data_IF_953467476042
#
_entry.id   IF_953467476042
#
_cell.length_a   1.000
_cell.length_b   1.000
_cell.length_c   1.000
_cell.angle_alpha   90.00
_cell.angle_beta   90.00
_cell.angle_gamma   90.00
#
_symmetry.space_group_name_H-M   'P 1'
#
loop_
_entity.id
_entity.type
_entity.pdbx_description
1 polymer ?
#
# COMPACT_ATOMS: atom_id res chain seq x y z
N UNK A 1 -72.94 -4.41 40.41
CA UNK A 1 -72.29 -4.42 39.44
C UNK A 1 -70.80 -5.12 39.36
N UNK A 2 -70.52 -6.13 39.00
CA UNK A 2 -69.61 -6.90 39.42
C UNK A 2 -68.27 -6.26 38.30
N UNK A 3 -67.54 -5.76 39.07
CA UNK A 3 -66.26 -5.06 38.04
C UNK A 3 -65.19 -6.45 38.22
N UNK A 4 -65.38 -6.97 36.75
CA UNK A 4 -64.46 -8.21 36.23
C UNK A 4 -63.39 -7.45 36.34
N UNK A 5 -62.22 -8.14 37.28
CA UNK A 5 -60.58 -7.71 37.06
C UNK A 5 -60.48 -8.25 36.07
N UNK A 6 -59.68 -7.32 35.34
CA UNK A 6 -58.90 -7.90 34.07
C UNK A 6 -57.47 -8.47 34.61
N UNK A 7 -57.52 -10.13 34.60
CA UNK A 7 -56.56 -10.67 34.91
C UNK A 7 -55.13 -10.20 34.83
N UNK A 8 -54.38 -10.07 35.59
CA UNK A 8 -52.92 -9.54 36.04
C UNK A 8 -51.93 -10.36 34.74
N UNK A 9 -52.55 -11.96 35.01
CA UNK A 9 -51.60 -12.19 33.79
C UNK A 9 -51.67 -11.91 32.41
N UNK A 10 -52.56 -10.71 31.90
CA UNK A 10 -52.58 -10.01 30.68
C UNK A 10 -51.90 -8.97 30.56
N UNK A 11 -51.19 -8.22 31.89
CA UNK A 11 -50.41 -7.57 31.65
C UNK A 11 -49.20 -7.85 31.67
N UNK A 12 -48.57 -8.94 32.33
CA UNK A 12 -47.56 -9.73 32.27
C UNK A 12 -47.35 -10.18 31.20
N UNK A 13 -48.21 -10.96 30.16
CA UNK A 13 -47.90 -11.20 29.08
C UNK A 13 -47.77 -10.42 27.88
N UNK A 14 -47.89 -8.75 28.15
CA UNK A 14 -47.69 -8.10 27.03
C UNK A 14 -46.37 -7.64 27.74
N UNK A 15 -45.63 -7.41 28.99
CA UNK A 15 -44.43 -6.95 29.19
C UNK A 15 -43.98 -8.23 28.34
N UNK A 16 -43.82 -9.60 29.08
CA UNK A 16 -43.30 -10.58 27.97
C UNK A 16 -43.09 -10.74 26.88
N UNK A 17 -43.97 -10.45 26.49
CA UNK A 17 -43.92 -10.10 24.54
C UNK A 17 -43.29 -9.27 24.29
N UNK A 18 -43.48 -7.88 24.91
CA UNK A 18 -42.75 -6.35 24.50
C UNK A 18 -40.99 -6.62 24.74
N UNK A 19 -40.91 -7.39 25.61
CA UNK A 19 -39.46 -7.68 26.31
C UNK A 19 -38.92 -8.47 24.77
N UNK A 20 -39.43 -9.67 24.95
CA UNK A 20 -38.92 -10.44 23.47
C UNK A 20 -39.06 -9.79 22.12
N UNK A 21 -39.76 -9.26 21.93
CA UNK A 21 -39.65 -8.09 20.47
C UNK A 21 -38.19 -7.88 20.80
N UNK A 22 -38.40 -7.10 21.61
CA UNK A 22 -37.03 -5.95 21.83
C UNK A 22 -36.15 -6.79 21.93
N UNK A 23 -35.81 -8.13 22.45
CA UNK A 23 -34.31 -9.28 22.69
C UNK A 23 -34.36 -9.72 20.82
N UNK A 24 -35.58 -10.06 19.97
CA UNK A 24 -35.18 -10.58 19.04
C UNK A 24 -34.92 -9.12 18.08
N UNK A 25 -35.45 -8.26 18.24
CA UNK A 25 -34.48 -7.15 17.23
C UNK A 25 -33.35 -6.78 17.99
N UNK A 26 -33.01 -7.12 19.29
CA UNK A 26 -31.46 -6.38 19.16
C UNK A 26 -30.69 -7.70 18.89
N UNK A 27 -31.05 -9.01 18.74
CA UNK A 27 -30.44 -10.14 18.56
C UNK A 27 -30.20 -9.80 16.40
N UNK A 28 -31.38 -9.47 15.82
CA UNK A 28 -31.68 -9.25 14.36
C UNK A 28 -30.58 -8.38 14.21
N UNK A 29 -30.23 -7.07 15.02
CA UNK A 29 -29.65 -6.13 14.73
C UNK A 29 -28.50 -6.69 15.02
N UNK A 30 -27.82 -7.02 15.77
CA UNK A 30 -26.30 -7.76 15.90
C UNK A 30 -26.19 -8.61 15.00
N UNK A 31 -26.84 -9.44 14.92
CA UNK A 31 -26.72 -10.61 13.44
C UNK A 31 -26.20 -9.75 11.80
N UNK A 32 -27.43 -8.66 11.87
CA UNK A 32 -27.23 -7.79 10.86
C UNK A 32 -25.48 -7.10 10.50
N UNK A 33 -25.75 -6.89 11.92
CA UNK A 33 -23.85 -5.95 12.17
C UNK A 33 -22.37 -6.65 11.27
N UNK A 34 -23.71 -8.03 11.84
CA UNK A 34 -21.95 -8.59 11.26
C UNK A 34 -21.95 -9.12 9.80
N UNK A 35 -22.51 -8.37 8.96
CA UNK A 35 -22.68 -9.17 7.70
C UNK A 35 -21.98 -8.21 6.62
N UNK A 36 -21.25 -8.74 5.55
CA UNK A 36 -20.55 -7.69 4.84
C UNK A 36 -21.07 -6.66 4.19
N UNK A 37 -22.54 -6.72 3.47
CA UNK A 37 -23.13 -5.63 2.79
C UNK A 37 -23.52 -4.65 3.93
N UNK A 38 -23.25 -4.75 5.54
CA UNK A 38 -22.89 -3.64 6.91
C UNK A 38 -21.62 -2.67 6.79
N UNK A 39 -20.52 -4.11 6.56
CA UNK A 39 -19.31 -3.08 6.36
C UNK A 39 -19.09 -2.32 5.27
N UNK A 40 -19.67 -2.54 3.84
CA UNK A 40 -19.65 -1.51 3.02
C UNK A 40 -20.58 -0.23 2.86
N UNK A 41 -21.65 -0.30 3.67
CA UNK A 41 -22.63 0.15 4.01
C UNK A 41 -22.22 1.00 5.12
N UNK A 42 -21.82 1.16 6.54
CA UNK A 42 -20.89 1.43 7.03
C UNK A 42 -19.50 2.55 7.10
N UNK A 43 -18.69 1.87 5.79
CA UNK A 43 -17.42 2.65 4.79
C UNK A 43 -17.71 4.06 3.88
N UNK A 44 -19.23 3.34 3.82
CA UNK A 44 -19.94 4.69 2.52
C UNK A 44 -20.24 6.01 3.38
N UNK A 45 -21.12 5.19 4.60
CA UNK A 45 -21.55 6.16 5.19
C UNK A 45 -20.54 6.77 6.18
N UNK A 46 -19.21 6.77 6.62
CA UNK A 46 -18.07 7.33 6.89
C UNK A 46 -17.69 8.41 5.92
N UNK A 47 -17.53 7.89 4.86
CA UNK A 47 -17.12 8.44 3.76
C UNK A 47 -18.09 9.63 3.65
N UNK A 48 -19.11 9.74 3.73
CA UNK A 48 -20.15 10.53 3.23
C UNK A 48 -20.46 11.78 4.40
N UNK A 49 -20.48 11.20 6.14
CA UNK A 49 -20.11 11.88 7.39
C UNK A 49 -18.45 12.78 7.64
N UNK A 50 -17.53 12.29 6.32
CA UNK A 50 -16.14 12.61 6.95
C UNK A 50 -15.99 11.81 8.09
N UNK A 51 -16.48 10.89 8.65
CA UNK A 51 -15.79 9.99 10.25
C UNK A 51 -14.50 9.44 10.13
N UNK A 52 -13.63 9.74 9.65
CA UNK A 52 -11.98 8.88 9.70
C UNK A 52 -12.31 7.38 10.81
N UNK A 53 -12.65 7.78 11.93
CA UNK A 53 -12.27 7.02 12.64
C UNK A 53 -13.23 5.42 12.54
N UNK A 54 -14.58 5.86 12.27
CA UNK A 54 -15.39 4.64 11.64
C UNK A 54 -14.94 4.20 10.43
N UNK A 55 -14.50 4.87 9.50
CA UNK A 55 -13.89 4.64 8.32
C UNK A 55 -12.66 3.29 8.28
N UNK A 56 -11.65 3.74 9.13
CA UNK A 56 -10.49 2.99 9.34
C UNK A 56 -11.09 1.70 10.18
N UNK A 57 -12.42 1.85 11.02
CA UNK A 57 -12.74 0.18 11.48
C UNK A 57 -13.17 -0.86 10.24
N UNK A 58 -13.93 -0.48 9.37
CA UNK A 58 -14.06 -1.12 8.15
C UNK A 58 -13.23 -1.25 7.13
N UNK A 59 -11.98 0.10 6.82
CA UNK A 59 -11.07 -0.30 5.69
C UNK A 59 -9.63 -0.38 6.24
N UNK A 60 -9.01 -1.07 5.98
CA UNK A 60 -7.34 -1.53 6.08
C UNK A 60 -6.75 -0.40 4.80
N UNK A 61 -6.90 0.42 4.90
CA UNK A 61 -6.07 1.77 4.05
C UNK A 61 -4.49 1.35 3.64
N UNK A 62 -3.71 1.09 4.85
CA UNK A 62 -2.47 0.45 5.03
C UNK A 62 -2.60 -0.86 3.94
N UNK A 63 -3.12 -1.97 3.85
CA UNK A 63 -3.54 -3.40 3.32
C UNK A 63 -3.96 -3.12 2.04
N UNK A 64 -4.65 -2.06 1.48
CA UNK A 64 -5.69 -1.47 0.16
C UNK A 64 -4.49 -1.03 -0.65
N UNK A 65 -3.16 -0.27 0.18
CA UNK A 65 -2.43 1.21 -0.45
C UNK A 65 -1.12 -0.11 -0.83
N UNK A 66 -0.61 -1.15 0.22
CA UNK A 66 0.60 -1.92 -0.05
C UNK A 66 -0.04 -2.62 -0.97
N UNK A 67 -1.01 -3.14 -1.20
CA UNK A 67 -1.13 -4.30 -2.07
C UNK A 67 -1.20 -3.42 -3.52
N UNK A 68 -2.28 -2.63 -3.70
CA UNK A 68 -2.33 -1.65 -4.89
C UNK A 68 -0.55 -1.42 -5.34
N UNK A 69 0.36 -0.59 -4.25
CA UNK A 69 2.04 -0.47 -5.08
C UNK A 69 2.59 -1.71 -5.50
N UNK A 70 2.20 -2.55 -4.50
CA UNK A 70 3.23 -4.50 -4.90
C UNK A 70 2.28 -4.41 -6.30
N UNK A 71 1.58 -4.65 -6.84
CA UNK A 71 0.98 -5.15 -7.97
C UNK A 71 0.93 -4.26 -9.07
N UNK A 72 1.31 -3.17 -8.90
CA UNK A 72 1.22 -1.86 -9.73
C UNK A 72 2.87 -1.87 -9.93
N UNK A 73 3.79 -1.58 -9.32
CA UNK A 73 5.07 -1.10 -9.15
C UNK A 73 6.27 -2.34 -8.55
N UNK A 74 5.84 -2.86 -7.58
CA UNK A 74 6.80 -4.09 -6.93
C UNK A 74 7.16 -5.25 -7.87
N UNK A 75 5.40 -5.88 -7.76
CA UNK A 75 5.60 -7.09 -8.87
C UNK A 75 6.04 -7.15 -10.10
N UNK A 76 5.61 -5.72 -10.82
CA UNK A 76 6.34 -5.96 -12.05
C UNK A 76 8.07 -5.22 -12.41
N UNK A 77 8.54 -4.94 -11.20
CA UNK A 77 10.00 -4.58 -11.31
C UNK A 77 10.97 -5.65 -10.84
N UNK A 78 10.46 -7.03 -10.09
CA UNK A 78 10.90 -7.98 -9.89
C UNK A 78 10.82 -9.12 -11.27
N UNK A 79 9.83 -8.58 -11.97
CA UNK A 79 9.86 -9.36 -13.49
C UNK A 79 10.62 -8.92 -13.99
N UNK A 80 11.59 -7.92 -14.23
CA UNK A 80 11.95 -7.34 -15.19
C UNK A 80 13.22 -8.46 -15.91
N UNK A 81 12.99 -8.45 -17.40
CA UNK A 81 13.99 -9.82 -17.65
C UNK A 81 15.34 -8.43 -17.86
N UNK A 82 15.89 -9.65 -18.18
CA UNK A 82 17.99 -9.17 -19.01
C UNK A 82 18.63 -8.19 -17.43
N UNK A 83 17.93 -8.36 -16.50
CA UNK A 83 18.88 -7.51 -15.47
C UNK A 83 19.68 -8.45 -14.61
N UNK A 84 20.84 -8.39 -14.89
CA UNK A 84 21.98 -9.05 -13.69
C UNK A 84 21.80 -8.92 -12.54
N UNK A 85 22.04 -9.69 -11.35
CA UNK A 85 21.67 -9.91 -10.06
C UNK A 85 21.93 -8.72 -9.33
N UNK A 86 23.17 -8.28 -9.33
CA UNK A 86 23.40 -7.09 -8.76
C UNK A 86 22.40 -5.74 -9.52
N UNK A 87 22.19 -5.70 -10.95
CA UNK A 87 21.08 -4.76 -11.13
C UNK A 87 20.02 -4.75 -10.45
N UNK A 88 19.55 -5.89 -10.07
CA UNK A 88 18.19 -6.38 -9.61
C UNK A 88 18.13 -6.37 -8.08
N UNK A 89 19.63 -6.30 -7.58
CA UNK A 89 19.79 -5.58 -6.29
C UNK A 89 19.86 -4.27 -5.97
N UNK A 90 20.09 -3.45 -6.51
CA UNK A 90 19.86 -1.84 -6.77
C UNK A 90 18.66 -1.45 -6.93
N UNK A 91 18.26 -2.26 -8.19
CA UNK A 91 16.81 -1.82 -8.63
C UNK A 91 15.68 -1.93 -7.85
N UNK A 92 15.57 -3.12 -6.92
CA UNK A 92 14.82 -3.32 -6.74
C UNK A 92 14.91 -2.57 -5.06
N UNK A 93 16.55 -2.40 -4.29
CA UNK A 93 16.13 -1.35 -3.83
C UNK A 93 16.06 -0.01 -3.71
N UNK A 94 16.89 0.45 -4.88
CA UNK A 94 16.21 1.69 -5.17
C UNK A 94 14.65 2.20 -5.33
N UNK A 95 13.69 1.28 -5.80
CA UNK A 95 11.92 1.07 -5.42
C UNK A 95 11.79 1.03 -4.31
N UNK A 96 12.60 0.23 -3.44
CA UNK A 96 12.00 -0.41 -1.96
C UNK A 96 12.42 1.41 -1.32
N UNK A 97 13.26 2.14 -1.70
CA UNK A 97 13.46 3.41 -0.69
C UNK A 97 12.33 4.84 -1.13
N UNK A 98 11.55 4.16 -2.17
CA UNK A 98 10.29 5.04 -2.79
C UNK A 98 9.25 4.15 -2.53
N UNK A 99 9.27 3.04 -1.96
CA UNK A 99 7.84 2.32 -1.36
C UNK A 99 7.16 2.96 -0.44
N UNK A 100 8.56 3.39 1.16
CA UNK A 100 7.54 3.88 2.18
C UNK A 100 7.23 5.50 1.59
N UNK A 101 7.64 6.71 0.87
CA UNK A 101 7.20 7.71 0.87
C UNK A 101 6.06 8.09 -0.17
N UNK A 102 5.88 7.05 -0.93
CA UNK A 102 4.94 6.72 -2.01
C UNK A 102 2.99 6.17 -1.18
N UNK A 103 3.71 4.68 -0.30
CA UNK A 103 2.45 4.28 0.71
C UNK A 103 1.64 5.19 1.37
N UNK A 104 3.00 5.83 2.20
CA UNK A 104 2.76 7.14 3.47
C UNK A 104 2.08 8.25 2.81
N UNK A 105 2.32 8.36 1.34
CA UNK A 105 1.89 9.39 0.85
C UNK A 105 -0.02 9.17 0.45
N UNK A 106 -0.03 8.07 -0.40
CA UNK A 106 -1.46 7.52 -0.71
C UNK A 106 -1.98 7.25 0.79
N UNK A 107 -1.83 6.89 1.77
CA UNK A 107 -2.28 6.75 2.59
C UNK A 107 -2.91 8.19 3.51
N UNK A 108 -1.88 8.58 3.87
CA UNK A 108 -2.38 9.88 3.78
C UNK A 108 -3.60 10.87 2.92
N UNK A 109 -3.40 10.79 2.01
CA UNK A 109 -4.14 11.55 0.92
C UNK A 109 -6.01 10.83 1.07
N UNK A 110 -5.81 9.94 1.07
CA UNK A 110 -7.09 8.33 1.60
C UNK A 110 -7.79 9.08 2.78
N UNK A 111 -6.82 9.20 3.55
CA UNK A 111 -6.98 9.53 5.42
C UNK A 111 -7.91 11.26 5.06
N UNK A 112 -6.94 12.21 4.34
CA UNK A 112 -7.47 13.23 4.46
C UNK A 112 -8.39 13.74 3.26
N UNK A 113 -9.07 12.34 2.52
CA UNK A 113 -10.36 12.62 1.55
C UNK A 113 -11.08 12.40 2.56
N UNK A 114 -11.11 11.48 3.55
CA UNK A 114 -12.09 11.10 4.43
C UNK A 114 -12.68 12.07 5.32
N UNK A 115 -11.67 12.31 5.91
CA UNK A 115 -11.57 13.76 6.90
C UNK A 115 -12.54 15.06 6.52
N UNK A 116 -12.78 14.99 5.28
CA UNK A 116 -13.37 16.24 4.71
C UNK A 116 -12.65 17.45 4.93
N UNK A 117 -13.47 18.47 4.54
CA UNK A 117 -13.31 20.38 4.87
C UNK A 117 -13.01 20.23 6.84
N UNK A 118 -13.76 19.08 7.32
CA UNK A 118 -14.11 19.73 9.04
C UNK A 118 -12.70 19.43 9.33
N UNK A 119 -11.99 18.77 9.29
CA UNK A 119 -10.63 18.05 9.93
C UNK A 119 -9.46 19.14 9.54
N UNK A 120 -9.45 20.15 8.18
CA UNK A 120 -9.41 21.17 7.99
C UNK A 120 -9.24 22.68 9.43
N UNK A 121 -10.24 22.74 10.02
CA UNK A 121 -10.71 23.35 10.70
C UNK A 121 -10.28 23.28 12.03
N UNK A 122 -9.95 21.98 12.44
CA UNK A 122 -9.24 21.14 13.92
C UNK A 122 -7.11 22.00 13.64
N UNK A 123 -6.92 21.12 12.56
CA UNK A 123 -5.27 20.96 12.63
C UNK A 123 -4.71 22.76 12.70
N UNK A 124 -5.86 23.69 12.49
CA UNK A 124 -5.35 24.93 12.51
C UNK A 124 -5.33 25.69 13.70
N UNK A 125 -6.52 25.33 14.80
CA UNK A 125 -6.42 25.56 16.33
C UNK A 125 -5.14 24.56 16.88
N UNK A 126 -4.66 23.90 16.49
CA UNK A 126 -4.15 23.05 17.15
C UNK A 126 -2.34 22.86 16.37
N UNK A 127 -1.94 24.28 15.83
CA UNK A 127 -0.57 24.22 15.20
C UNK A 127 0.24 25.14 16.59
N UNK A 128 0.72 25.33 17.61
CA UNK A 128 1.34 25.27 18.31
C UNK A 128 1.51 24.27 19.39
N UNK A 129 2.85 24.05 18.75
CA UNK A 129 3.67 22.74 19.35
C UNK A 129 3.04 21.43 19.80
N UNK A 130 2.78 20.79 18.62
CA UNK A 130 2.95 19.04 18.68
C UNK A 130 3.80 18.39 17.45
N UNK A 131 4.34 17.36 17.69
CA UNK A 131 4.64 17.11 16.77
C UNK A 131 3.16 15.71 16.40
N UNK A 132 2.97 15.77 15.00
CA UNK A 132 1.64 14.99 14.46
C UNK A 132 2.05 13.14 14.92
N UNK A 133 1.53 13.23 16.49
CA UNK A 133 2.14 11.38 16.53
C UNK A 133 0.93 10.35 15.49
N UNK A 134 2.39 10.46 14.40
CA UNK A 134 2.19 8.79 13.54
C UNK A 134 1.32 8.08 14.76
N UNK A 135 0.42 7.07 13.95
CA UNK A 135 0.70 5.46 14.85
C UNK A 135 1.46 4.84 14.57
N UNK A 136 2.22 4.37 15.83
CA UNK A 136 3.15 3.53 16.01
C UNK A 136 2.58 2.40 15.15
N UNK A 137 3.29 2.77 13.84
CA UNK A 137 3.32 1.22 13.10
C UNK A 137 4.58 0.63 13.39
N UNK A 138 4.57 -0.36 14.48
CA UNK A 138 5.52 -1.32 14.95
C UNK A 138 4.54 -2.60 13.20
N UNK A 139 5.18 -1.83 11.96
CA UNK A 139 5.78 -2.66 10.72
C UNK A 139 6.88 -2.98 11.06
N UNK A 140 7.15 -4.27 12.39
CA UNK A 140 8.30 -4.69 12.21
C UNK A 140 8.80 -5.02 10.87
N UNK A 141 10.27 -4.42 10.89
CA UNK A 141 11.37 -4.84 9.72
C UNK A 141 11.57 -6.61 9.49
N UNK A 142 10.25 -7.24 9.45
CA UNK A 142 9.74 -8.32 8.16
C UNK A 142 9.75 -8.31 7.01
N UNK A 143 11.00 -7.22 6.82
CA UNK A 143 11.78 -7.06 5.21
C UNK A 143 11.75 -8.75 5.05
N UNK A 144 11.27 -9.51 4.59
CA UNK A 144 11.47 -10.46 3.88
C UNK A 144 12.14 -9.91 2.86
N UNK A 145 13.54 -9.82 3.15
CA UNK A 145 14.50 -9.90 2.22
C UNK A 145 14.08 -11.36 1.50
N UNK A 146 14.17 -11.87 0.63
CA UNK A 146 13.77 -12.88 -0.42
C UNK A 146 15.32 -13.30 -0.03
N UNK A 147 16.00 -13.82 1.18
CA UNK A 147 16.90 -14.22 1.60
C UNK A 147 17.71 -15.27 -0.21
N UNK A 148 18.03 -14.71 -0.84
CA UNK A 148 18.55 -14.39 -2.10
C UNK A 148 20.41 -14.81 -2.06
N UNK A 149 20.64 -16.11 -0.68
CA UNK A 149 21.71 -16.67 -0.63
C UNK A 149 22.94 -16.29 -1.47
N UNK A 150 22.59 -16.51 -2.98
CA UNK A 150 23.00 -16.13 -4.07
C UNK A 150 24.08 -14.75 -4.42
N UNK A 151 23.68 -13.83 -3.44
CA UNK A 151 24.27 -12.32 -3.33
C UNK A 151 25.51 -12.50 -2.22
N UNK A 152 25.25 -13.08 -0.92
CA UNK A 152 26.28 -13.21 0.25
C UNK A 152 27.22 -14.18 -0.45
N UNK A 153 26.52 -15.30 -1.50
CA UNK A 153 28.05 -15.82 -2.12
C UNK A 153 29.01 -15.45 -3.20
N UNK A 154 28.06 -14.32 -4.17
CA UNK A 154 28.80 -13.39 -4.91
C UNK A 154 29.64 -12.50 -3.89
N UNK A 155 29.44 -12.16 -2.93
CA UNK A 155 29.81 -11.37 -2.08
C UNK A 155 31.20 -11.50 -1.04
N UNK A 156 30.37 -13.08 -0.49
CA UNK A 156 31.55 -13.77 0.30
C UNK A 156 32.73 -14.71 -1.03
N UNK A 157 32.42 -14.43 -2.24
CA UNK A 157 33.27 -15.04 -3.26
C UNK A 157 35.02 -13.91 -3.26
N UNK A 158 34.14 -12.65 -3.44
CA UNK A 158 34.52 -11.73 -3.72
C UNK A 158 35.42 -10.87 -2.46
N UNK A 159 34.93 -11.40 -1.67
CA UNK A 159 35.51 -11.08 -0.61
C UNK A 159 36.78 -12.20 0.37
N UNK A 160 36.39 -13.40 0.06
CA UNK A 160 37.32 -14.67 0.29
C UNK A 160 38.56 -14.68 -0.84
N UNK A 161 38.38 -14.23 -2.04
CA UNK A 161 39.18 -13.76 -3.31
C UNK A 161 40.47 -13.20 -2.47
N UNK A 162 40.40 -12.07 -1.26
CA UNK A 162 40.76 -10.92 -0.73
C UNK A 162 41.88 -11.64 0.50
N UNK A 163 42.74 -12.28 0.44
CA UNK A 163 43.90 -13.01 1.66
C UNK A 163 44.04 -11.42 2.48
N UNK A 164 43.10 -10.89 3.02
CA UNK A 164 43.51 -9.86 4.13
C UNK A 164 42.62 -10.17 5.61
N UNK A 165 42.67 -9.42 6.78
CA UNK A 165 42.37 -9.30 8.41
C UNK A 165 40.87 -9.42 8.08
N UNK A 166 40.71 -9.48 9.20
CA UNK A 166 39.23 -9.74 9.61
C UNK A 166 38.94 -7.93 9.74
N UNK A 167 39.66 -6.85 10.42
CA UNK A 167 39.46 -5.86 10.15
C UNK A 167 39.18 -5.08 9.00
N UNK A 168 40.17 -5.37 7.39
CA UNK A 168 39.68 -4.89 6.55
C UNK A 168 38.55 -5.65 5.99
N UNK A 169 38.12 -6.68 5.92
CA UNK A 169 36.96 -7.40 5.16
C UNK A 169 35.72 -6.77 5.90
N UNK A 170 35.64 -6.28 7.33
CA UNK A 170 34.52 -5.22 8.07
C UNK A 170 34.76 -4.32 7.06
N UNK A 171 35.69 -3.54 6.79
CA UNK A 171 35.59 -2.21 6.58
C UNK A 171 35.26 -2.11 4.88
N UNK A 172 35.68 -3.24 4.17
CA UNK A 172 35.37 -3.31 2.62
C UNK A 172 33.74 -3.36 3.13
N UNK A 173 33.42 -4.27 3.92
CA UNK A 173 31.66 -4.74 3.83
C UNK A 173 31.06 -3.16 4.15
N UNK A 174 31.25 -2.40 4.83
CA UNK A 174 31.00 -0.96 4.61
C UNK A 174 30.73 -0.13 3.73
N UNK A 175 32.22 -0.12 3.52
CA UNK A 175 32.36 1.16 1.63
C UNK A 175 31.28 0.14 0.83
N UNK A 176 31.23 -1.19 0.34
CA UNK A 176 30.73 -1.64 -0.52
C UNK A 176 29.06 -1.17 -0.09
N UNK A 177 28.53 -1.40 0.85
CA UNK A 177 26.76 -1.11 1.65
C UNK A 177 27.15 0.58 1.26
N UNK A 178 27.97 1.24 1.53
CA UNK A 178 27.79 2.48 1.35
C UNK A 178 27.76 3.16 -0.20
N UNK A 179 28.77 2.36 -1.27
CA UNK A 179 28.44 1.84 -2.57
C UNK A 179 27.22 2.06 -3.35
N UNK A 180 26.92 0.41 -2.64
CA UNK A 180 25.64 0.14 -3.37
C UNK A 180 24.44 0.93 -2.88
N UNK A 181 24.16 1.72 -1.31
CA UNK A 181 23.22 2.84 -1.39
C UNK A 181 23.58 3.84 -2.10
N UNK A 182 24.68 4.13 -2.56
CA UNK A 182 24.97 5.33 -3.83
C UNK A 182 24.09 5.31 -4.95
N UNK A 183 24.78 3.59 -5.42
CA UNK A 183 24.04 3.55 -6.60
C UNK A 183 22.65 3.62 -6.70
N UNK A 184 22.00 2.90 -5.60
CA UNK A 184 20.48 2.42 -5.19
C UNK A 184 19.79 4.47 -5.31
N UNK A 185 20.43 5.29 -4.53
CA UNK A 185 20.12 6.59 -5.20
C UNK A 185 19.90 7.34 -6.53
N UNK A 186 21.48 6.66 -7.24
CA UNK A 186 21.57 7.48 -8.41
C UNK A 186 20.77 6.61 -9.41
N UNK A 187 20.26 5.43 -9.24
CA UNK A 187 19.37 4.44 -10.05
C UNK A 187 17.73 5.54 -9.76
N UNK A 188 17.78 5.34 -8.61
CA UNK A 188 16.60 6.26 -7.91
C UNK A 188 16.10 7.68 -9.06
N UNK A 189 17.42 8.11 -9.00
CA UNK A 189 16.86 9.52 -9.55
C UNK A 189 16.92 9.65 -11.12
N UNK A 190 17.40 8.40 -11.53
CA UNK A 190 17.45 7.89 -13.03
C UNK A 190 16.08 7.83 -13.46
N UNK A 191 15.42 6.72 -12.47
CA UNK A 191 13.55 6.18 -12.70
C UNK A 191 13.28 7.76 -12.62
N UNK A 192 13.44 8.31 -11.64
CA UNK A 192 12.54 9.78 -11.54
C UNK A 192 12.80 10.63 -12.80
N UNK A 193 13.47 10.49 -13.39
CA UNK A 193 14.22 11.60 -14.61
C UNK A 193 13.46 10.48 -15.85
N UNK A 194 13.65 9.00 -15.75
CA UNK A 194 12.92 8.72 -16.72
C UNK A 194 10.84 8.57 -16.69
N UNK A 195 10.98 8.79 -15.43
CA UNK A 195 8.85 9.13 -15.20
C UNK A 195 8.67 10.54 -15.59
N UNK A 196 9.52 11.24 -15.68
CA UNK A 196 9.08 12.64 -15.97
C UNK A 196 9.04 12.94 -17.46
N UNK A 197 9.52 11.99 -18.22
CA UNK A 197 10.09 11.88 -19.45
C UNK A 197 8.95 11.35 -20.23
N UNK A 198 8.24 10.71 -19.37
CA UNK A 198 6.93 10.02 -19.39
C UNK A 198 5.54 10.42 -18.89
N UNK A 199 5.05 11.39 -18.87
CA UNK A 199 3.98 12.69 -18.10
C UNK A 199 2.19 11.44 -18.20
N UNK A 200 2.23 10.62 -19.49
CA UNK A 200 1.23 10.16 -19.38
C UNK A 200 0.95 8.70 -18.85
N UNK A 201 2.14 8.37 -18.40
CA UNK A 201 1.86 6.57 -17.90
C UNK A 201 1.43 6.09 -16.53
N UNK A 202 0.69 5.49 -16.23
CA UNK A 202 0.35 5.88 -14.84
C UNK A 202 1.43 5.68 -13.76
N UNK A 203 2.43 5.05 -13.95
CA UNK A 203 3.74 4.77 -12.73
C UNK A 203 4.26 5.53 -13.02
N UNK A 204 4.47 6.84 -13.84
CA UNK A 204 4.81 7.87 -13.57
C UNK A 204 3.58 9.12 -12.92
N UNK A 205 2.60 9.20 -12.71
CA UNK A 205 1.84 9.55 -12.39
C UNK A 205 1.52 9.34 -10.67
N UNK A 206 2.08 8.17 -10.53
CA UNK A 206 2.27 7.52 -9.14
C UNK A 206 3.29 8.20 -8.47
N UNK A 207 4.60 7.42 -9.03
CA UNK A 207 5.70 7.76 -8.62
C UNK A 207 6.16 8.99 -8.31
N UNK A 208 6.53 9.94 -9.35
CA UNK A 208 6.88 11.69 -9.81
C UNK A 208 6.10 12.85 -8.96
N UNK A 209 4.33 12.39 -8.53
CA UNK A 209 3.65 13.25 -8.00
C UNK A 209 4.43 13.94 -7.16
N UNK A 210 4.38 15.29 -6.91
CA UNK A 210 5.11 16.38 -5.99
C UNK A 210 4.47 15.85 -4.53
N UNK A 211 5.24 16.27 -3.69
CA UNK A 211 4.63 15.78 -2.09
C UNK A 211 3.45 17.25 -1.78
N UNK A 212 2.53 16.79 -1.68
CA UNK A 212 0.98 17.59 -1.53
C UNK A 212 0.39 17.74 -3.21
N UNK A 213 0.75 17.27 -3.84
CA UNK A 213 0.22 17.59 -5.29
C UNK A 213 -0.46 15.93 -5.41
N UNK A 214 -0.22 14.77 -4.96
CA UNK A 214 -0.58 13.73 -5.56
C UNK A 214 -1.84 13.29 -5.33
N UNK A 215 -2.76 14.01 -4.29
CA UNK A 215 -3.86 14.02 -3.88
C UNK A 215 -5.17 13.87 -4.99
N UNK A 216 -4.39 15.35 -5.88
CA UNK A 216 -5.14 15.65 -7.12
C UNK A 216 -4.54 14.67 -8.24
N UNK A 217 -3.91 14.30 -8.42
CA UNK A 217 -3.25 13.35 -9.33
C UNK A 217 -3.82 12.08 -9.06
N UNK A 218 -4.38 11.27 -8.05
CA UNK A 218 -4.61 10.03 -7.98
C UNK A 218 -6.18 10.55 -8.02
N UNK A 219 -7.32 10.86 -7.89
CA UNK A 219 -7.99 11.83 -8.09
C UNK A 219 -8.19 12.23 -9.37
N UNK A 220 -7.39 12.41 -10.09
CA UNK A 220 -7.39 12.52 -11.35
C UNK A 220 -7.48 11.57 -12.12
N UNK A 221 -6.41 10.46 -12.06
CA UNK A 221 -6.10 9.31 -12.52
C UNK A 221 -7.27 8.25 -12.44
N UNK A 222 -8.08 8.29 -11.40
CA UNK A 222 -9.22 7.73 -10.80
C UNK A 222 -10.48 8.14 -11.94
N UNK A 223 -10.48 9.68 -11.23
CA UNK A 223 -11.38 10.26 -12.48
C UNK A 223 -11.38 10.11 -13.87
N UNK A 224 -10.24 9.80 -14.24
CA UNK A 224 -9.91 9.59 -15.87
C UNK A 224 -10.75 8.60 -16.24
N UNK A 225 -10.32 7.13 -15.61
CA UNK A 225 -10.68 5.52 -15.47
C UNK A 225 -12.06 5.13 -14.92
N UNK A 226 -12.93 6.75 -15.02
CA UNK A 226 -14.15 6.51 -14.74
C UNK A 226 -14.69 5.99 -13.53
N UNK A 227 -14.04 6.17 -12.29
CA UNK A 227 -14.36 5.55 -11.00
C UNK A 227 -14.76 7.13 -9.83
N UNK A 228 -16.02 6.75 -10.98
CA UNK A 228 -16.87 7.96 -10.26
C UNK A 228 -18.19 7.39 -9.62
N UNK A 229 -19.21 7.54 -8.62
CA UNK A 229 -20.29 6.81 -8.12
C UNK A 229 -21.86 7.04 -9.33
N UNK A 230 -21.31 8.04 -10.66
CA UNK A 230 -22.39 7.84 -11.79
C UNK A 230 -21.92 6.47 -12.14
N UNK A 231 -20.63 6.06 -12.30
CA UNK A 231 -20.26 5.20 -13.29
C UNK A 231 -20.47 3.85 -12.52
N UNK A 232 -20.53 3.82 -11.24
CA UNK A 232 -21.07 2.06 -10.80
C UNK A 232 -22.12 1.55 -11.32
N UNK A 233 -21.94 0.78 -11.99
CA UNK A 233 -23.17 -0.07 -12.94
C UNK A 233 -23.91 -1.21 -12.19
N UNK A 234 -22.75 -1.83 -10.82
CA UNK A 234 -23.30 -3.08 -10.15
C UNK A 234 -21.99 -3.34 -8.92
N UNK A 235 -23.22 -4.10 -7.77
CA UNK A 235 -22.04 -4.40 -6.67
C UNK A 235 -22.24 -5.58 -6.42
N UNK A 236 -21.67 -7.09 -6.59
CA UNK A 236 -21.74 -8.08 -5.97
C UNK A 236 -20.70 -8.49 -5.07
N UNK A 237 -21.66 -9.22 -4.38
CA UNK A 237 -20.70 -10.03 -2.95
C UNK A 237 -20.62 -11.63 -3.20
N UNK A 238 -19.37 -12.17 -3.33
CA UNK A 238 -19.06 -13.91 -3.24
C UNK A 238 -18.83 -14.14 -2.20
N UNK A 239 -19.24 -15.24 -1.70
CA UNK A 239 -18.02 -15.95 -0.73
C UNK A 239 -17.16 -17.06 -1.48
N UNK A 240 -16.19 -16.87 -0.42
CA UNK A 240 -14.70 -17.60 -0.96
C UNK A 240 -14.20 -18.53 -0.02
N UNK A 241 -15.13 -19.47 0.29
CA UNK A 241 -14.01 -19.88 1.93
C UNK A 241 -14.77 -19.10 2.96
N UNK A 242 -13.61 -18.56 3.62
CA UNK A 242 -13.69 -17.77 4.80
C UNK A 242 -13.95 -16.09 4.91
N UNK A 243 -13.66 -15.55 3.29
CA UNK A 243 -13.94 -14.43 3.05
C UNK A 243 -14.81 -14.22 1.76
N UNK A 244 -14.96 -12.90 1.69
CA UNK A 244 -15.85 -12.57 1.04
C UNK A 244 -15.32 -11.97 -0.17
N UNK A 245 -15.70 -11.65 -1.39
CA UNK A 245 -15.34 -10.85 -2.28
C UNK A 245 -16.43 -10.07 -2.82
N UNK A 246 -15.94 -8.71 -2.72
CA UNK A 246 -17.26 -7.37 -3.43
C UNK A 246 -16.39 -6.96 -4.39
N UNK A 247 -17.25 -7.34 -5.65
CA UNK A 247 -17.08 -6.61 -6.77
C UNK A 247 -17.65 -5.47 -7.33
N UNK A 248 -16.89 -4.72 -7.76
CA UNK A 248 -17.76 -3.23 -7.85
C UNK A 248 -17.21 -3.05 -9.72
N UNK A 249 -18.32 -2.62 -10.36
CA UNK A 249 -18.41 -2.91 -11.67
C UNK A 249 -18.82 -1.23 -11.97
N UNK A 250 -17.93 -1.07 -12.73
CA UNK A 250 -17.46 0.74 -13.29
C UNK A 250 -17.93 0.35 -14.90
N UNK A 251 -18.46 1.25 -15.23
CA UNK A 251 -18.85 1.87 -16.88
C UNK A 251 -17.22 2.88 -16.66
N UNK A 252 -16.62 2.25 -17.91
CA UNK A 252 -15.35 3.02 -18.22
C UNK A 252 -16.12 4.20 -19.27
N UNK A 253 -15.83 5.77 -19.39
CA UNK A 253 -16.41 6.54 -19.86
C UNK A 253 -15.86 6.55 -20.97
N UNK A 254 -14.48 5.75 -21.48
CA UNK A 254 -13.65 6.16 -22.99
C UNK A 254 -14.12 5.04 -23.68
N UNK A 255 -14.08 3.74 -23.22
CA UNK A 255 -14.50 2.52 -24.04
C UNK A 255 -16.31 1.76 -23.85
N UNK A 256 -16.75 2.51 -23.24
CA UNK A 256 -18.06 1.62 -22.43
C UNK A 256 -17.51 0.31 -22.17
N UNK A 257 -16.98 -0.08 -21.39
CA UNK A 257 -16.30 -1.44 -20.75
C UNK A 257 -17.14 -1.59 -19.58
N UNK A 258 -17.46 -2.63 -19.11
CA UNK A 258 -17.53 -2.84 -17.83
C UNK A 258 -15.98 -3.20 -17.04
N UNK A 259 -15.64 -2.73 -15.83
CA UNK A 259 -14.55 -2.33 -15.40
C UNK A 259 -14.77 -3.15 -13.64
N UNK A 260 -14.69 -4.59 -13.89
CA UNK A 260 -14.72 -5.25 -12.30
C UNK A 260 -13.71 -4.89 -11.53
N UNK A 261 -13.80 -4.20 -10.08
CA UNK A 261 -12.90 -4.23 -9.10
C UNK A 261 -13.01 -4.81 -7.83
N UNK A 262 -12.19 -5.88 -7.46
CA UNK A 262 -12.07 -6.80 -6.30
C UNK A 262 -11.75 -6.10 -5.24
N UNK A 263 -12.53 -6.34 -4.05
CA UNK A 263 -12.19 -6.22 -2.88
C UNK A 263 -12.40 -7.07 -2.03
N UNK A 264 -11.26 -7.61 -1.04
CA UNK A 264 -11.51 -8.52 -0.16
C UNK A 264 -12.01 -8.27 1.26
N UNK A 265 -12.98 -8.71 1.44
CA UNK A 265 -13.75 -8.56 3.12
C UNK A 265 -13.32 -9.98 3.70
N UNK A 266 -12.89 -9.66 4.90
CA UNK A 266 -12.30 -10.65 5.62
C UNK A 266 -12.87 -10.36 7.38
N UNK A 267 -13.32 -11.39 8.20
CA UNK A 267 -13.83 -10.54 9.22
C UNK A 267 -12.77 -10.85 10.14
N UNK A 268 -13.06 -9.73 11.16
CA UNK A 268 -12.16 -9.25 11.72
C UNK A 268 -12.53 -8.97 13.07
N UNK A 269 -11.98 -9.63 14.42
CA UNK A 269 -12.68 -10.09 15.84
C UNK A 269 -12.20 -11.47 16.43
N UNK A 270 -12.52 -11.41 17.46
CA UNK A 270 -12.44 -13.05 18.36
C UNK A 270 -13.99 -13.09 19.17
N UNK A 271 -15.04 -12.54 18.31
CA UNK A 271 -15.86 -12.30 19.76
C UNK A 271 -17.28 -12.35 18.59
N UNK A 272 -18.51 -11.91 19.52
CA UNK A 272 -19.98 -11.84 19.04
C UNK A 272 -19.64 -10.71 18.26
N UNK A 273 -18.86 -9.41 17.91
CA UNK A 273 -18.51 -8.42 18.08
C UNK A 273 -17.91 -8.35 16.87
N UNK A 274 -17.77 -9.40 15.80
CA UNK A 274 -17.17 -9.36 14.60
C UNK A 274 -17.78 -8.54 13.86
N UNK A 275 -16.96 -8.05 13.00
CA UNK A 275 -17.11 -6.94 11.81
C UNK A 275 -16.40 -7.21 10.46
N UNK A 276 -16.89 -7.38 9.53
CA UNK A 276 -16.71 -7.32 7.91
C UNK A 276 -15.25 -5.88 7.88
N UNK A 277 -14.25 -6.26 7.23
CA UNK A 277 -13.19 -4.83 6.92
C UNK A 277 -12.71 -5.41 5.54
N UNK A 278 -12.77 -4.48 4.72
CA UNK A 278 -11.76 -4.26 3.63
C UNK A 278 -10.63 -4.13 3.43
N UNK A 279 -9.67 -5.43 3.89
CA UNK A 279 -8.34 -5.65 3.68
C UNK A 279 -7.73 -5.42 2.36
N UNK A 280 -7.82 -5.47 1.03
CA UNK A 280 -7.03 -5.24 0.12
C UNK A 280 -8.14 -5.01 -0.91
N UNK A 281 -6.87 -4.44 -2.23
CA UNK A 281 -8.02 -4.90 -3.92
C UNK A 281 -7.05 -6.08 -4.16
N UNK A 282 -8.11 -6.84 -4.82
CA UNK A 282 -7.38 -8.14 -5.55
C UNK A 282 -7.35 -7.81 -7.15
N UNK A 283 -6.33 -8.16 -7.58
CA UNK A 283 -6.53 -8.12 -9.11
C UNK A 283 -6.38 -6.78 -9.92
N UNK A 284 -5.20 -5.81 -9.20
CA UNK A 284 -5.30 -4.38 -9.28
C UNK A 284 -4.48 -4.55 -10.63
N UNK A 285 -3.72 -5.22 -11.19
CA UNK A 285 -2.73 -5.25 -12.84
C UNK A 285 -4.37 -5.68 -13.69
N UNK A 286 -5.02 -6.68 -13.19
CA UNK A 286 -6.19 -7.27 -14.42
C UNK A 286 -6.96 -6.24 -14.41
N UNK A 287 -7.27 -5.09 -13.47
CA UNK A 287 -8.20 -4.30 -14.12
C UNK A 287 -7.85 -2.59 -14.56
N UNK A 288 -5.93 -3.07 -14.40
CA UNK A 288 -5.65 -1.27 -15.11
C UNK A 288 -5.17 -2.16 -16.80
N UNK A 289 -5.25 -3.67 -16.65
CA UNK A 289 -4.66 -3.94 -18.36
C UNK A 289 -6.52 -3.87 -18.91
N UNK A 290 -7.49 -3.83 -18.43
CA UNK A 290 -8.69 -3.96 -19.02
C UNK A 290 -9.07 -2.20 -19.29
N UNK A 291 -8.30 -1.48 -18.24
CA UNK A 291 -8.45 0.03 -18.85
C UNK A 291 -7.09 0.26 -19.88
N UNK A 292 -6.47 -0.50 -20.50
CA UNK A 292 -5.41 -0.16 -21.48
C UNK A 292 -4.16 0.40 -21.23
N UNK A 293 -3.56 -0.01 -19.70
CA UNK A 293 -2.47 0.28 -19.25
C UNK A 293 -1.32 -0.79 -19.06
N UNK A 294 -0.44 -0.94 -19.45
CA UNK A 294 0.70 -1.85 -19.92
C UNK A 294 1.74 -1.73 -18.16
N UNK A 295 1.32 -1.79 -17.00
CA UNK A 295 1.98 -1.90 -15.86
C UNK A 295 3.13 -2.71 -16.43
N UNK A 296 3.06 -3.85 -16.60
CA UNK A 296 4.48 -4.19 -16.41
C UNK A 296 5.47 -3.33 -17.46
N UNK A 297 5.17 -3.28 -18.61
CA UNK A 297 6.18 -2.08 -19.63
C UNK A 297 6.60 -1.21 -19.09
N UNK A 298 5.73 -0.62 -18.15
CA UNK A 298 5.88 1.11 -17.90
C UNK A 298 6.89 1.01 -16.65
N UNK A 299 7.01 0.16 -15.81
CA UNK A 299 7.69 0.04 -14.69
C UNK A 299 9.24 -1.06 -15.08
N UNK A 300 9.02 -1.73 -15.61
CA UNK A 300 9.93 -2.19 -16.86
C UNK A 300 11.22 -1.20 -17.53
N UNK A 301 10.50 -0.63 -18.00
CA UNK A 301 11.29 0.64 -18.63
C UNK A 301 11.83 1.47 -18.05
N UNK A 302 10.98 1.75 -16.90
CA UNK A 302 11.75 2.52 -15.67
C UNK A 302 12.69 1.96 -14.91
N UNK A 303 12.61 0.56 -14.39
CA UNK A 303 13.70 -0.19 -13.70
C UNK A 303 15.10 -0.35 -14.98
N UNK A 304 14.37 -0.77 -16.18
CA UNK A 304 15.90 -1.02 -16.85
C UNK A 304 16.70 0.33 -17.22
N UNK A 305 16.01 1.85 -17.68
CA UNK A 305 16.23 3.38 -17.11
C UNK A 305 17.19 3.58 -16.22
N UNK A 306 16.44 3.33 -14.97
CA UNK A 306 17.41 3.57 -13.53
C UNK A 306 18.66 2.73 -13.83
N UNK A 307 18.93 1.73 -14.37
CA UNK A 307 19.66 0.59 -14.43
C UNK A 307 20.82 0.56 -15.36
N UNK A 308 20.85 1.72 -16.18
CA UNK A 308 21.33 1.59 -17.73
C UNK A 308 23.04 2.53 -17.15
N UNK A 309 23.86 1.87 -17.56
CA UNK A 309 24.76 1.63 -17.30
C UNK A 309 26.26 1.21 -15.77
N UNK A 310 24.61 0.38 -15.15
CA UNK A 310 25.06 0.30 -14.09
C UNK A 310 25.88 -1.43 -14.55
N UNK A 311 27.44 -1.54 -13.96
CA UNK A 311 28.00 -2.88 -13.89
C UNK A 311 28.37 -3.26 -12.47
N UNK A 312 28.25 -4.77 -12.28
CA UNK A 312 28.73 -5.02 -10.91
C UNK A 312 30.27 -4.69 -11.44
N UNK A 313 31.22 -4.94 -12.64
CA UNK A 313 32.64 -4.70 -12.68
C UNK A 313 32.95 -2.85 -12.61
N UNK A 314 31.93 -2.27 -12.85
CA UNK A 314 32.20 -0.78 -13.05
C UNK A 314 32.00 -0.45 -11.14
N UNK A 315 31.43 -0.78 -10.61
CA UNK A 315 31.02 -0.84 -9.30
C UNK A 315 31.94 -1.39 -8.17
N UNK A 316 33.15 -2.16 -8.88
CA UNK A 316 34.06 -2.95 -7.61
C UNK A 316 35.00 -2.28 -8.30
N UNK A 317 35.28 -1.80 -9.17
CA UNK A 317 36.63 -0.98 -9.98
C UNK A 317 36.23 0.43 -9.44
N UNK A 318 35.52 0.85 -8.92
CA UNK A 318 35.29 1.99 -8.27
C UNK A 318 35.79 2.37 -7.32
N UNK A 319 35.35 0.95 -6.20
CA UNK A 319 34.88 0.58 -5.23
C UNK A 319 36.97 0.67 -4.84
N UNK A 320 37.40 -0.06 -5.51
CA UNK A 320 38.83 -0.56 -5.68
C UNK A 320 40.08 0.86 -5.62
N UNK A 321 39.55 1.40 -7.05
CA UNK A 321 40.23 2.90 -7.49
C UNK A 321 39.67 3.61 -5.75
N UNK A 322 38.59 3.72 -5.14
CA UNK A 322 38.94 4.14 -3.80
C UNK A 322 39.62 3.99 -2.63
N UNK A 323 40.07 2.45 -2.85
CA UNK A 323 40.67 2.09 -1.50
C UNK A 323 42.27 2.37 -2.01
N UNK A 324 42.51 2.17 -3.06
CA UNK A 324 43.71 2.38 -4.07
C UNK A 324 43.80 3.95 -3.58
N UNK A 325 43.29 4.76 -3.37
CA UNK A 325 43.77 6.40 -3.10
C UNK A 325 43.64 6.47 -1.44
N UNK A 326 42.77 5.96 -1.06
CA UNK A 326 42.75 5.58 0.81
C UNK A 326 44.36 5.81 1.23
N UNK A 327 44.61 4.41 0.93
CA UNK A 327 45.90 3.50 0.94
C UNK A 327 47.19 4.14 0.93
N UNK A 328 46.97 5.06 -0.43
CA UNK A 328 47.75 5.93 -0.58
C UNK A 328 48.31 7.09 0.26
N UNK A 329 47.23 7.93 0.25
CA UNK A 329 46.87 8.79 1.44
C UNK A 329 47.66 8.34 2.86
N UNK A 330 47.52 7.36 3.35
CA UNK A 330 47.37 6.20 4.61
C UNK A 330 48.89 6.39 4.74
N UNK A 331 49.37 5.60 3.11
CA UNK A 331 50.91 5.39 3.54
C UNK A 331 51.64 6.40 2.99
N UNK A 332 51.62 7.55 2.89
CA UNK A 332 52.06 8.71 2.75
C UNK A 332 52.14 9.91 3.90
N UNK A 333 51.39 9.94 4.68
CA UNK A 333 51.27 10.93 5.84
C UNK A 333 52.25 10.09 7.38
N UNK A 334 53.01 8.86 6.66
CA UNK A 334 54.42 8.22 8.03
C UNK A 334 55.67 9.36 7.56
#
# INVERSE_FOLDING_TARGET
MSKKSKPFYMRQARLLSFSFILMLGYLGYLWWTTTPYHALREVRRSLAMHDQKAFNKYVDVAGIVTTFTDEIIFEPAKTTENLTKFQRVVGLGALGMARIPINNSMIFQIQKWVQGRQGRKNDRKGKDNKTVDTPNSDIGSDFDEDDDDSVEDEREEALEAIEETPSFKQVLSKEIKFEVDRLKNSSLDKMVEYARLHPDTLVNRIFVSPRGKRRNSFRRILGHYGFRRKNIKKVEINQAGDRYICILHFENPDSGLDIPVHFELRREGKDLLDHYRVKRILKVKETFALLGEDTDKQVQGLVSHGLEGLSFQSAMEETRNFFNRVRKKTAGDE
#
